data_IF_168269983943
#
_entry.id   IF_168269983943
#
_cell.length_a   1.000
_cell.length_b   1.000
_cell.length_c   1.000
_cell.angle_alpha   90.00
_cell.angle_beta   90.00
_cell.angle_gamma   90.00
#
_symmetry.space_group_name_H-M   'P 1'
#
loop_
_entity.id
_entity.type
_entity.pdbx_description
1 polymer ?
#
# COMPACT_ATOMS: atom_id res chain seq x y z
N UNK A 1 -12.93 -8.03 4.16
CA UNK A 1 -11.57 -8.43 3.29
C UNK A 1 -10.68 -7.66 4.10
N UNK A 2 -10.13 -8.71 4.20
CA UNK A 2 -8.48 -7.98 5.26
C UNK A 2 -7.52 -7.64 3.99
N UNK A 3 -6.57 -6.20 4.05
CA UNK A 3 -6.39 -5.56 3.34
C UNK A 3 -4.76 -6.08 3.27
N UNK A 4 -4.37 -7.06 3.21
CA UNK A 4 -2.75 -7.34 2.82
C UNK A 4 -2.19 -7.58 1.19
N UNK A 5 -0.84 -7.39 1.29
CA UNK A 5 -0.14 -7.26 0.75
C UNK A 5 1.25 -8.07 0.49
N UNK A 6 1.60 -8.94 -0.90
CA UNK A 6 3.34 -9.57 -0.70
C UNK A 6 4.20 -9.23 0.34
N UNK A 7 4.39 -8.05 0.62
CA UNK A 7 4.85 -7.20 2.00
C UNK A 7 5.15 -8.00 3.02
N UNK A 8 3.81 -8.49 3.59
CA UNK A 8 3.44 -9.56 4.73
C UNK A 8 4.00 -10.83 4.69
N UNK A 9 4.74 -11.43 3.59
CA UNK A 9 4.79 -12.57 3.13
C UNK A 9 6.01 -13.06 3.83
N UNK A 10 6.94 -11.87 3.95
CA UNK A 10 8.56 -12.20 4.34
C UNK A 10 7.80 -12.49 5.87
N UNK A 11 7.82 -11.31 6.52
CA UNK A 11 7.83 -11.64 8.34
C UNK A 11 6.73 -12.73 8.82
N UNK A 12 5.68 -12.93 7.92
CA UNK A 12 5.12 -14.32 8.30
C UNK A 12 5.41 -15.46 8.38
N UNK A 13 6.78 -15.40 7.07
CA UNK A 13 6.94 -16.63 7.00
C UNK A 13 8.17 -17.07 8.15
N UNK A 14 8.74 -15.71 8.32
CA UNK A 14 9.99 -16.11 9.38
C UNK A 14 9.30 -16.47 10.87
N UNK A 15 7.92 -15.59 11.00
CA UNK A 15 7.05 -16.48 11.95
C UNK A 15 6.43 -17.89 12.47
N UNK A 16 6.43 -17.94 11.04
CA UNK A 16 5.96 -19.27 10.97
C UNK A 16 7.11 -20.27 10.95
N UNK A 17 8.42 -19.98 10.36
CA UNK A 17 9.60 -21.00 10.98
C UNK A 17 10.32 -20.61 12.12
N UNK A 18 9.96 -19.84 13.06
CA UNK A 18 11.09 -19.44 14.32
C UNK A 18 11.83 -18.72 14.00
N UNK A 19 11.81 -18.08 12.42
CA UNK A 19 13.44 -17.77 12.53
C UNK A 19 13.72 -16.24 12.89
N UNK A 20 14.77 -16.28 13.08
CA UNK A 20 14.98 -14.83 13.93
C UNK A 20 15.49 -13.14 12.56
N UNK A 21 14.36 -12.18 12.67
CA UNK A 21 14.78 -11.53 11.42
C UNK A 21 15.21 -10.17 12.54
N UNK A 22 16.53 -9.49 11.41
CA UNK A 22 16.82 -8.37 12.11
C UNK A 22 15.64 -7.10 12.64
N UNK A 23 16.30 -6.89 13.61
CA UNK A 23 15.26 -6.20 14.57
C UNK A 23 15.78 -4.59 14.34
N UNK A 24 17.11 -4.45 13.26
CA UNK A 24 18.00 -3.41 13.06
C UNK A 24 17.32 -2.76 12.03
N UNK A 25 16.62 -3.34 10.99
CA UNK A 25 16.35 -2.98 9.90
C UNK A 25 14.40 -2.93 9.78
N UNK A 26 13.82 -1.89 9.66
CA UNK A 26 13.05 -1.40 9.37
C UNK A 26 12.25 -2.10 8.23
N UNK A 27 10.59 -3.09 8.44
CA UNK A 27 10.26 -3.88 7.20
C UNK A 27 8.79 -3.32 7.07
N UNK A 28 8.41 -2.90 6.07
CA UNK A 28 7.16 -2.44 5.28
C UNK A 28 5.64 -3.39 5.57
N UNK A 29 6.21 -4.73 5.86
CA UNK A 29 5.34 -5.60 6.43
C UNK A 29 5.23 -6.31 7.72
N UNK A 30 4.01 -7.00 7.69
CA UNK A 30 3.87 -7.04 9.52
C UNK A 30 3.06 -9.16 8.97
N UNK A 31 3.59 -9.32 10.76
CA UNK A 31 2.99 -10.77 10.08
C UNK A 31 1.55 -10.70 10.19
N UNK A 32 1.04 -11.45 9.25
CA UNK A 32 -0.25 -11.30 8.95
C UNK A 32 -1.26 -12.66 9.18
N UNK A 33 -0.35 -13.95 10.20
CA UNK A 33 -0.81 -15.05 10.51
C UNK A 33 -2.71 -15.05 11.27
N UNK A 34 -2.96 -13.72 12.22
CA UNK A 34 -3.73 -13.30 12.95
C UNK A 34 -4.77 -12.86 12.28
N UNK A 35 -4.38 -11.73 11.64
CA UNK A 35 -5.23 -11.45 10.11
C UNK A 35 -6.23 -12.19 9.46
N UNK A 36 -5.02 -13.60 8.90
CA UNK A 36 -5.62 -14.31 7.76
C UNK A 36 -6.84 -15.48 8.71
N UNK A 37 -6.44 -15.50 10.56
CA UNK A 37 -7.19 -16.45 11.12
C UNK A 37 -8.38 -15.83 11.44
N UNK A 38 -8.39 -14.49 11.23
CA UNK A 38 -9.68 -13.24 11.69
C UNK A 38 -9.79 -13.49 13.22
N UNK A 39 -8.52 -13.30 13.89
CA UNK A 39 -8.99 -13.01 15.35
C UNK A 39 -8.13 -11.22 15.04
N UNK A 40 -7.70 -11.07 14.79
CA UNK A 40 -7.39 -9.06 13.94
C UNK A 40 -7.80 -8.46 12.81
N UNK A 41 -8.03 -7.11 12.42
CA UNK A 41 -8.01 -6.47 11.45
C UNK A 41 -7.14 -6.18 10.94
N UNK A 42 -6.65 -6.58 9.71
CA UNK A 42 -5.16 -5.71 9.36
C UNK A 42 -5.24 -4.72 9.64
N UNK A 43 -3.74 -4.52 10.28
CA UNK A 43 -3.01 -3.16 10.61
C UNK A 43 -2.74 -2.54 9.14
N UNK A 44 -2.86 -2.73 8.33
CA UNK A 44 -2.78 -1.67 7.02
C UNK A 44 -3.83 -1.49 6.19
N UNK A 45 -3.98 0.19 6.80
CA UNK A 45 -4.88 0.71 6.25
C UNK A 45 -4.13 2.40 5.10
N UNK A 46 -3.23 1.99 4.47
CA UNK A 46 -3.42 2.79 3.26
C UNK A 46 -1.94 1.66 2.47
N UNK A 47 -1.72 1.75 1.03
CA UNK A 47 -0.74 1.54 0.09
C UNK A 47 -0.82 2.17 -1.23
N UNK A 48 0.68 2.51 -1.37
CA UNK A 48 1.26 3.76 -2.62
C UNK A 48 1.42 2.53 -3.24
N UNK A 49 1.81 3.27 -4.78
CA UNK A 49 2.83 2.31 -5.70
C UNK A 49 2.78 3.69 -6.87
N UNK A 50 3.81 3.20 -7.30
CA UNK A 50 4.64 4.22 -8.84
C UNK A 50 5.51 3.45 -9.59
N UNK A 51 4.86 3.47 -11.02
CA UNK A 51 5.67 2.49 -11.87
C UNK A 51 5.59 3.85 -13.24
N UNK A 52 6.91 4.48 -13.18
CA UNK A 52 6.66 5.45 -14.10
C UNK A 52 5.64 6.49 -14.19
N UNK A 53 5.02 6.80 -15.15
CA UNK A 53 3.75 7.59 -15.44
C UNK A 53 2.71 7.03 -14.36
N UNK A 54 2.54 5.79 -14.28
CA UNK A 54 1.44 4.94 -13.26
C UNK A 54 1.57 5.16 -11.88
N UNK A 55 0.64 5.74 -11.27
CA UNK A 55 0.31 5.64 -9.87
C UNK A 55 -0.60 5.27 -9.78
N UNK A 56 -0.66 5.20 -8.14
CA UNK A 56 -2.35 4.67 -7.45
C UNK A 56 -1.42 4.43 -5.97
N UNK A 57 -2.86 4.95 -5.34
CA UNK A 57 -2.95 4.89 -3.48
C UNK A 57 -4.16 4.37 -3.17
N UNK A 58 -4.32 3.38 -2.37
CA UNK A 58 -5.20 2.89 -1.69
C UNK A 58 -5.18 3.93 0.07
N UNK A 59 -6.17 4.13 0.29
CA UNK A 59 -6.67 4.98 1.87
C UNK A 59 -8.18 4.02 2.48
N UNK A 60 -7.66 3.42 3.12
CA UNK A 60 -8.76 2.61 3.30
C UNK A 60 -9.56 1.33 2.68
N UNK A 61 -10.64 2.18 2.29
CA UNK A 61 -11.75 1.61 1.21
C UNK A 61 -11.39 2.58 -0.15
N UNK A 62 -11.10 3.63 0.00
CA UNK A 62 -10.82 4.38 -1.36
C UNK A 62 -9.30 3.88 -1.77
N UNK A 63 -9.81 4.01 -3.20
CA UNK A 63 -8.34 3.57 -4.55
C UNK A 63 -8.11 4.59 -5.09
N UNK A 64 -7.42 5.28 -5.41
CA UNK A 64 -6.94 5.81 -6.71
C UNK A 64 -5.91 5.40 -7.08
N UNK A 65 -6.29 5.72 -8.70
CA UNK A 65 -5.31 5.12 -9.77
C UNK A 65 -5.28 6.01 -11.24
N UNK A 66 -4.02 6.70 -11.61
CA UNK A 66 -3.76 7.39 -12.81
C UNK A 66 -2.69 6.35 -13.71
N UNK A 67 -2.99 5.92 -14.85
CA UNK A 67 -2.53 5.37 -15.98
C UNK A 67 -2.54 5.67 -17.34
N UNK A 68 -1.52 7.26 -17.16
CA UNK A 68 -1.65 8.66 -18.00
C UNK A 68 -2.76 9.05 -18.32
N UNK A 69 -3.39 9.01 -19.27
CA UNK A 69 -4.73 10.03 -19.51
C UNK A 69 -5.73 9.06 -18.52
N UNK A 70 -6.08 7.60 -18.23
CA UNK A 70 -6.64 6.97 -17.67
C UNK A 70 -6.99 6.65 -16.31
N UNK A 71 -7.69 7.13 -15.37
CA UNK A 71 -7.55 6.64 -14.24
C UNK A 71 -9.39 6.80 -13.28
N UNK A 72 -8.93 7.00 -12.35
CA UNK A 72 -10.41 7.17 -11.42
C UNK A 72 -10.51 6.80 -9.87
N UNK A 73 -11.40 7.19 -9.16
CA UNK A 73 -11.22 6.98 -7.82
C UNK A 73 -12.83 5.82 -7.48
N UNK A 74 -12.40 5.06 -6.44
CA UNK A 74 -13.47 3.62 -6.50
C UNK A 74 -13.48 3.58 -5.07
N UNK A 75 -14.30 3.29 -4.69
CA UNK A 75 -14.93 2.67 -3.45
C UNK A 75 -14.57 1.03 -3.73
N UNK A 76 -14.08 0.56 -2.75
CA UNK A 76 -13.42 -1.29 -3.34
C UNK A 76 -14.19 -2.12 -2.07
N UNK A 77 -15.38 -1.05 -1.40
CA UNK A 77 -16.44 -1.81 -0.39
C UNK A 77 -17.63 -1.77 -1.05
N UNK A 78 -18.35 -0.84 -1.69
CA UNK A 78 -19.22 -0.76 -2.62
C UNK A 78 -18.66 -1.30 -4.34
N UNK A 79 -17.77 -1.23 -4.47
CA UNK A 79 -17.49 -1.25 -6.32
C UNK A 79 -15.98 -2.27 -6.15
N UNK A 80 -15.85 -3.21 -5.44
CA UNK A 80 -14.78 -4.49 -5.41
C UNK A 80 -14.03 -4.63 -7.02
N UNK A 81 -14.94 -4.69 -7.94
CA UNK A 81 -14.87 -4.57 -9.43
C UNK A 81 -14.19 -2.92 -9.98
N UNK A 82 -13.95 -2.00 -9.72
CA UNK A 82 -13.74 -0.79 -9.73
C UNK A 82 -14.73 -0.52 -11.27
N UNK A 83 -16.21 -0.53 -11.31
CA UNK A 83 -16.35 -0.30 -12.67
C UNK A 83 -16.90 1.41 -12.90
N UNK A 84 -16.99 1.94 -11.38
CA UNK A 84 -17.90 3.29 -11.71
C UNK A 84 -16.80 4.33 -10.91
N UNK A 85 -16.12 4.77 -11.78
CA UNK A 85 -15.13 6.30 -11.07
C UNK A 85 -16.32 7.29 -10.37
N UNK A 86 -15.64 7.35 -9.16
CA UNK A 86 -16.31 8.50 -8.16
C UNK A 86 -15.47 9.70 -8.36
N UNK A 87 -14.32 10.39 -9.47
CA UNK A 87 -13.54 11.49 -9.22
C UNK A 87 -14.40 12.75 -8.88
N UNK A 88 -15.37 12.73 -9.81
CA UNK A 88 -16.02 13.87 -10.14
C UNK A 88 -17.32 13.75 -8.85
N UNK A 89 -17.82 12.94 -8.44
CA UNK A 89 -18.89 12.82 -7.28
C UNK A 89 -18.27 12.94 -5.84
N UNK A 90 -16.85 13.15 -5.86
CA UNK A 90 -16.70 12.79 -4.19
C UNK A 90 -14.81 13.70 -5.15
N UNK A 91 -14.78 15.05 -4.76
CA UNK A 91 -13.48 15.38 -5.26
C UNK A 91 -12.73 15.46 -4.04
N UNK A 92 -13.41 15.78 -2.81
CA UNK A 92 -12.98 15.95 -1.00
C UNK A 92 -12.03 14.52 -0.98
N UNK A 93 -12.69 13.70 -1.65
CA UNK A 93 -11.87 11.98 -1.00
C UNK A 93 -10.73 12.14 -2.37
N UNK A 94 -10.96 12.88 -3.38
CA UNK A 94 -9.72 12.60 -4.69
C UNK A 94 -8.36 13.17 -4.05
N UNK A 95 -9.10 14.78 -3.65
CA UNK A 95 -8.16 15.39 -2.82
C UNK A 95 -7.23 15.10 -1.90
N UNK A 96 -8.19 14.26 -0.49
CA UNK A 96 -7.31 13.47 0.29
C UNK A 96 -6.41 12.30 -0.10
N UNK A 97 -6.89 11.59 -1.20
CA UNK A 97 -5.73 10.13 -1.09
C UNK A 97 -4.76 10.76 -2.09
N UNK A 98 -4.88 12.09 -3.02
CA UNK A 98 -3.73 12.55 -3.39
C UNK A 98 -2.92 13.20 -2.73
N UNK A 99 -3.46 14.09 -1.74
CA UNK A 99 -2.73 14.62 -0.60
C UNK A 99 -1.47 13.21 0.09
N UNK A 100 -2.21 12.11 0.69
CA UNK A 100 -1.56 11.08 1.15
C UNK A 100 -0.87 10.48 0.22
N UNK A 101 -0.68 10.11 -0.78
CA UNK A 101 0.01 9.79 -2.04
C UNK A 101 1.37 10.57 -2.45
N UNK A 102 1.21 12.38 -2.19
CA UNK A 102 2.17 13.30 -2.32
C UNK A 102 3.21 12.96 -0.93
N UNK A 103 2.52 12.88 0.38
CA UNK A 103 3.39 12.80 1.66
C UNK A 103 4.40 11.70 1.25
N UNK A 104 3.66 10.39 0.70
CA UNK A 104 4.40 9.61 0.81
C UNK A 104 5.79 9.30 -0.48
N UNK A 105 4.86 9.80 -1.76
CA UNK A 105 6.52 10.60 -2.15
C UNK A 105 7.83 11.17 -1.88
N UNK A 106 7.55 12.24 -1.07
CA UNK A 106 7.90 13.10 -0.30
C UNK A 106 9.04 12.31 0.91
N UNK A 107 8.18 11.57 1.53
CA UNK A 107 9.10 10.82 2.49
C UNK A 107 9.77 9.93 1.43
N UNK A 108 9.61 9.03 0.15
CA UNK A 108 10.23 8.39 -0.46
C UNK A 108 11.80 8.94 -0.97
N UNK A 109 11.36 10.30 -1.06
CA UNK A 109 12.11 11.33 -1.87
C UNK A 109 13.65 11.92 -1.06
N UNK A 110 13.12 11.75 0.30
CA UNK A 110 13.94 12.50 1.30
C UNK A 110 14.42 10.98 2.18
N UNK A 111 14.54 9.58 1.32
CA UNK A 111 14.86 8.32 2.16
C UNK A 111 16.32 8.46 1.25
N UNK A 112 17.41 8.17 2.83
CA UNK A 112 18.94 8.22 2.07
C UNK A 112 19.11 6.84 0.60
N UNK A 113 19.09 6.85 -0.56
CA UNK A 113 19.49 6.17 -1.74
C UNK A 113 20.34 5.50 -1.21
N UNK A 114 19.97 3.61 -1.03
CA UNK A 114 20.92 3.13 -0.87
C UNK A 114 21.59 3.13 -2.08
N UNK A 115 22.95 3.05 -2.29
CA UNK A 115 23.44 2.64 -2.98
C UNK A 115 23.23 1.10 -3.76
N UNK A 116 23.36 1.13 -4.90
CA UNK A 116 23.96 -0.63 -5.55
C UNK A 116 24.58 -1.59 -5.06
N UNK A 117 23.80 -3.05 -4.64
CA UNK A 117 25.00 -4.06 -4.39
C UNK A 117 26.19 -3.85 -4.77
N UNK A 118 27.40 -3.31 -4.62
CA UNK A 118 28.49 -3.67 -5.39
C UNK A 118 29.74 -4.22 -4.54
N UNK A 119 29.57 -4.58 -3.68
CA UNK A 119 30.63 -5.63 -2.67
C UNK A 119 29.59 -6.96 -2.09
N UNK A 120 29.71 -7.80 -3.60
CA UNK A 120 30.31 -9.19 -3.30
C UNK A 120 30.98 -9.53 -3.59
#
# INVERSE_FOLDING_TARGET
NAFLSSLELFPSLAAATGSLTRSDVAKDGFDWWDTLRRKTDSPRTEMFWKRKDNVGARVGKWKWVQMGDAGGLFDLEADAAETRDLSEEKPEVLKMVKIRYQEWIDEMEAAPSRTPFRDF
#
